data_IF_903039018631
#
_entry.id   IF_903039018631
#
_cell.length_a   1.000
_cell.length_b   1.000
_cell.length_c   1.000
_cell.angle_alpha   90.00
_cell.angle_beta   90.00
_cell.angle_gamma   90.00
#
_symmetry.space_group_name_H-M   'P 1'
#
loop_
_entity.id
_entity.type
_entity.pdbx_description
1 polymer ?
#
# COMPACT_ATOMS: atom_id res chain seq x y z
N UNK A 1 77.81 8.67 -0.81
CA UNK A 1 76.35 7.34 -1.44
C UNK A 1 75.17 8.22 -0.70
N UNK A 2 74.23 8.26 -1.23
CA UNK A 2 73.99 8.17 -2.40
C UNK A 2 72.63 9.60 -2.65
N UNK A 3 72.87 10.80 -3.06
CA UNK A 3 71.70 11.81 -3.31
C UNK A 3 70.89 10.76 -3.67
N UNK A 4 69.05 11.31 -3.48
CA UNK A 4 67.46 11.01 -4.08
C UNK A 4 67.26 12.13 -4.52
N UNK A 5 67.19 12.95 -5.44
CA UNK A 5 66.17 14.00 -6.00
C UNK A 5 64.95 13.34 -6.02
N UNK A 6 64.02 14.28 -5.75
CA UNK A 6 62.56 14.06 -6.11
C UNK A 6 62.51 15.19 -7.71
N UNK A 7 62.18 14.81 -8.34
CA UNK A 7 61.99 15.88 -9.57
C UNK A 7 60.11 15.92 -9.69
N UNK A 8 60.03 17.43 -9.57
CA UNK A 8 58.12 18.15 -10.19
C UNK A 8 58.35 17.33 -11.24
N UNK A 9 56.98 17.79 -11.20
CA UNK A 9 56.41 16.91 -12.32
C UNK A 9 55.00 18.00 -12.54
N UNK A 10 54.76 19.06 -13.93
CA UNK A 10 53.73 20.09 -13.22
C UNK A 10 53.11 19.27 -14.45
N UNK A 11 51.50 19.01 -14.06
CA UNK A 11 51.04 18.66 -15.00
C UNK A 11 49.53 19.89 -15.24
N UNK A 12 49.76 20.62 -16.22
CA UNK A 12 49.34 21.47 -16.94
C UNK A 12 47.38 20.87 -17.41
N UNK A 13 46.40 20.73 -16.40
CA UNK A 13 45.16 19.84 -17.05
C UNK A 13 44.33 20.90 -17.67
N UNK A 14 43.98 20.92 -18.87
CA UNK A 14 43.29 21.58 -19.50
C UNK A 14 41.85 21.59 -18.98
N UNK A 15 41.15 23.12 -19.07
CA UNK A 15 39.87 23.40 -18.47
C UNK A 15 39.27 23.48 -20.35
N UNK A 16 37.79 22.48 -20.14
CA UNK A 16 37.29 22.40 -21.27
C UNK A 16 35.84 22.54 -20.50
N UNK A 17 35.68 23.65 -21.55
CA UNK A 17 34.94 24.69 -21.53
C UNK A 17 33.44 23.66 -21.84
N UNK A 18 32.48 23.88 -20.89
CA UNK A 18 30.49 23.14 -20.82
C UNK A 18 29.88 24.25 -22.13
N UNK A 19 29.01 24.18 -22.72
CA UNK A 19 28.23 24.81 -23.96
C UNK A 19 27.47 25.76 -23.36
N UNK A 20 27.10 26.95 -24.21
CA UNK A 20 26.27 27.56 -23.24
C UNK A 20 24.62 27.16 -23.56
N UNK A 21 24.55 27.13 -22.36
CA UNK A 21 22.63 27.00 -22.42
C UNK A 21 22.01 28.35 -23.20
N UNK A 22 20.94 28.13 -24.10
CA UNK A 22 20.53 29.05 -25.05
C UNK A 22 19.20 29.24 -24.24
N UNK A 23 18.81 30.75 -23.50
CA UNK A 23 17.74 31.00 -23.03
C UNK A 23 17.27 31.97 -24.47
N UNK A 24 15.65 31.06 -24.51
CA UNK A 24 14.72 31.84 -25.78
C UNK A 24 13.74 31.97 -24.89
N UNK A 25 13.07 33.14 -25.04
CA UNK A 25 12.32 34.25 -23.80
C UNK A 25 10.67 33.57 -24.43
N UNK A 26 9.99 34.52 -23.58
CA UNK A 26 8.65 34.43 -23.20
C UNK A 26 8.13 34.95 -24.68
N UNK A 27 6.68 34.24 -25.16
CA UNK A 27 5.58 35.46 -25.26
C UNK A 27 4.21 34.63 -25.26
N UNK A 28 3.30 35.06 -24.30
CA UNK A 28 2.06 35.74 -24.23
C UNK A 28 0.73 33.94 -23.80
N UNK A 29 -0.16 34.66 -23.39
CA UNK A 29 -1.42 34.06 -23.09
C UNK A 29 -2.42 33.58 -23.74
N UNK A 30 -3.09 32.30 -23.92
CA UNK A 30 -3.76 31.82 -24.59
C UNK A 30 -5.35 31.97 -24.08
N UNK A 31 -6.07 32.75 -23.96
CA UNK A 31 -7.03 32.82 -23.58
C UNK A 31 -7.81 31.05 -23.57
N UNK A 32 -8.98 31.06 -22.62
CA UNK A 32 -10.02 30.54 -22.66
C UNK A 32 -11.28 31.17 -23.13
N UNK A 33 -11.71 29.84 -23.95
CA UNK A 33 -13.13 30.21 -24.41
C UNK A 33 -14.28 29.03 -23.40
N UNK A 34 -14.89 30.48 -23.26
CA UNK A 34 -16.02 30.06 -22.17
C UNK A 34 -17.28 29.37 -23.16
N UNK A 35 -17.13 28.19 -23.39
CA UNK A 35 -18.29 27.53 -23.80
C UNK A 35 -19.77 27.48 -22.88
N UNK A 36 -20.56 27.61 -23.77
CA UNK A 36 -22.16 27.47 -23.18
C UNK A 36 -22.46 26.40 -22.67
N UNK A 37 -23.45 26.76 -21.60
CA UNK A 37 -24.86 25.63 -21.15
C UNK A 37 -25.77 25.28 -22.65
N UNK A 38 -25.76 24.39 -22.79
CA UNK A 38 -26.96 24.02 -23.79
C UNK A 38 -27.16 22.36 -22.86
N UNK A 39 -28.39 22.46 -22.10
CA UNK A 39 -29.16 21.55 -22.37
C UNK A 39 -29.80 20.87 -23.34
N UNK A 40 -29.55 19.46 -23.91
CA UNK A 40 -30.17 18.94 -24.95
C UNK A 40 -30.99 17.97 -24.08
N UNK A 41 -32.08 18.36 -23.45
CA UNK A 41 -33.19 17.08 -23.26
C UNK A 41 -33.54 16.56 -24.97
N UNK A 42 -33.37 15.01 -24.99
CA UNK A 42 -33.33 14.02 -26.37
C UNK A 42 -34.06 13.28 -25.51
N UNK A 43 -36.01 13.55 -25.64
CA UNK A 43 -36.82 12.27 -25.58
C UNK A 43 -36.81 11.80 -26.58
N UNK A 44 -35.84 10.23 -26.14
CA UNK A 44 -36.44 9.00 -27.05
C UNK A 44 -37.83 8.25 -26.40
N UNK A 45 -38.74 8.81 -26.10
CA UNK A 45 -40.16 7.21 -26.17
C UNK A 45 -40.29 6.68 -27.94
N UNK A 46 -39.72 6.52 -28.35
CA UNK A 46 -40.48 5.46 -29.46
C UNK A 46 -40.72 3.69 -29.65
N UNK A 47 -41.59 3.70 -29.63
CA UNK A 47 -41.75 1.89 -29.49
C UNK A 47 -41.10 1.02 -30.11
N UNK A 48 -40.71 -0.02 -29.51
CA UNK A 48 -40.29 -1.36 -30.06
C UNK A 48 -41.36 -2.17 -29.37
N UNK A 49 -42.00 -3.08 -30.36
CA UNK A 49 -42.59 -4.23 -30.00
C UNK A 49 -41.36 -4.95 -29.61
N UNK A 50 -41.83 -6.17 -28.39
CA UNK A 50 -41.66 -7.26 -28.12
C UNK A 50 -41.39 -8.74 -28.84
N UNK A 51 -39.65 -8.42 -29.61
CA UNK A 51 -39.44 -9.33 -30.79
C UNK A 51 -39.47 -11.13 -29.07
N UNK A 52 -40.10 -11.91 -29.84
CA UNK A 52 -40.52 -12.94 -29.02
C UNK A 52 -38.87 -13.13 -28.28
N UNK A 53 -38.82 -14.19 -27.38
CA UNK A 53 -37.73 -14.55 -26.41
C UNK A 53 -36.62 -15.34 -27.47
N UNK A 54 -36.22 -15.00 -28.08
CA UNK A 54 -34.76 -16.04 -27.94
C UNK A 54 -33.92 -16.50 -26.96
N UNK A 55 -34.27 -17.54 -26.45
CA UNK A 55 -33.82 -18.12 -25.16
C UNK A 55 -32.50 -18.67 -25.40
N UNK A 56 -31.54 -17.78 -25.54
CA UNK A 56 -30.12 -18.00 -25.59
C UNK A 56 -29.84 -18.72 -24.43
N UNK A 57 -28.83 -19.57 -24.43
CA UNK A 57 -28.70 -20.56 -23.61
C UNK A 57 -27.55 -19.49 -22.32
N UNK A 58 -28.00 -20.11 -21.02
CA UNK A 58 -27.32 -18.94 -19.79
C UNK A 58 -26.13 -18.98 -20.47
N UNK A 59 -25.04 -18.08 -20.48
CA UNK A 59 -23.67 -17.84 -20.41
C UNK A 59 -22.96 -18.90 -19.73
N UNK A 60 -21.88 -19.68 -20.74
CA UNK A 60 -20.94 -20.59 -19.99
C UNK A 60 -19.62 -20.19 -19.38
N UNK A 61 -19.69 -20.32 -18.39
CA UNK A 61 -18.56 -19.64 -17.79
C UNK A 61 -17.14 -20.92 -17.40
N UNK A 62 -15.85 -20.73 -18.00
CA UNK A 62 -15.23 -21.49 -17.18
C UNK A 62 -14.09 -20.91 -15.84
N UNK A 63 -13.70 -21.81 -15.23
CA UNK A 63 -13.14 -21.13 -14.04
C UNK A 63 -11.36 -21.64 -14.33
N UNK A 64 -10.88 -20.77 -14.10
CA UNK A 64 -8.56 -21.12 -14.42
C UNK A 64 -8.38 -22.04 -13.19
N UNK A 65 -9.25 -22.05 -11.83
CA UNK A 65 -8.55 -23.08 -11.19
C UNK A 65 -9.96 -23.95 -10.55
N UNK A 66 -9.25 -25.09 -9.93
CA UNK A 66 -10.40 -26.14 -9.25
C UNK A 66 -10.61 -25.81 -8.38
N UNK A 67 -12.23 -26.09 -7.66
CA UNK A 67 -12.32 -25.53 -6.34
C UNK A 67 -12.02 -26.20 -5.03
N UNK A 68 -11.35 -27.39 -5.12
CA UNK A 68 -10.60 -28.02 -4.39
C UNK A 68 -9.19 -27.94 -4.12
N UNK A 69 -8.48 -26.83 -5.14
CA UNK A 69 -7.09 -26.41 -4.69
C UNK A 69 -7.43 -24.71 -4.12
N UNK A 70 -8.46 -24.48 -4.43
CA UNK A 70 -8.89 -22.91 -3.85
C UNK A 70 -9.30 -23.10 -2.69
N UNK A 71 -10.17 -23.87 -2.40
CA UNK A 71 -10.78 -24.48 -0.75
C UNK A 71 -9.26 -24.98 -0.08
N UNK A 72 -8.39 -25.24 -0.69
CA UNK A 72 -6.99 -25.59 0.54
C UNK A 72 -7.89 -26.85 1.28
N UNK A 73 -8.48 -27.64 0.83
CA UNK A 73 -9.24 -28.99 1.36
C UNK A 73 -8.00 -30.06 1.81
N UNK A 74 -6.64 -29.73 3.24
CA UNK A 74 -6.25 -31.10 3.08
C UNK A 74 -7.89 -31.45 3.87
N UNK A 75 -7.80 -32.91 3.54
CA UNK A 75 -8.17 -33.68 3.45
C UNK A 75 -9.16 -34.17 5.27
N UNK A 76 -8.27 -34.08 6.45
CA UNK A 76 -8.65 -34.06 7.60
C UNK A 76 -9.61 -32.76 8.18
N UNK A 77 -9.90 -31.74 7.35
CA UNK A 77 -10.96 -30.62 8.38
C UNK A 77 -12.28 -31.06 8.11
N UNK A 78 -12.72 -31.61 9.13
CA UNK A 78 -14.63 -31.61 9.05
C UNK A 78 -14.90 -30.46 8.90
N UNK A 79 -14.39 -28.83 9.40
CA UNK A 79 -15.00 -27.41 8.86
C UNK A 79 -14.98 -26.99 7.76
N UNK A 80 -16.06 -27.32 6.97
CA UNK A 80 -16.51 -26.88 5.87
C UNK A 80 -15.59 -24.75 6.02
N UNK A 81 -15.49 -24.39 4.92
CA UNK A 81 -15.17 -22.78 4.78
C UNK A 81 -16.03 -22.13 4.93
N UNK A 82 -16.45 -21.09 5.35
CA UNK A 82 -17.56 -20.19 4.96
C UNK A 82 -16.78 -19.08 4.07
N UNK A 83 -17.91 -18.95 2.58
CA UNK A 83 -17.43 -18.11 1.64
C UNK A 83 -18.13 -17.18 1.51
N UNK A 84 -17.84 -15.97 1.24
CA UNK A 84 -18.36 -14.46 0.67
C UNK A 84 -17.87 -14.25 -0.52
N UNK A 85 -19.01 -13.79 -1.35
CA UNK A 85 -18.90 -13.29 -2.66
C UNK A 85 -19.03 -11.75 -2.62
N UNK A 86 -18.42 -11.09 -2.51
CA UNK A 86 -18.30 -9.82 -2.56
C UNK A 86 -18.64 -8.69 -3.54
N UNK A 87 -19.38 -9.13 -4.94
CA UNK A 87 -20.06 -8.42 -6.06
C UNK A 87 -21.67 -9.23 -6.26
N UNK A 88 -22.48 -9.99 -5.73
CA UNK A 88 -23.32 -10.58 -6.02
C UNK A 88 -24.11 -9.38 -6.48
N UNK A 89 -24.15 -8.23 -5.52
CA UNK A 89 -25.12 -7.06 -6.10
C UNK A 89 -25.12 -6.34 -6.89
N UNK A 90 -23.52 -6.15 -7.27
CA UNK A 90 -22.93 -5.41 -8.67
C UNK A 90 -23.04 -6.14 -10.35
N UNK A 91 -22.72 -7.82 -10.02
CA UNK A 91 -22.72 -8.52 -10.58
C UNK A 91 -23.47 -9.77 -10.50
N UNK A 92 -24.73 -9.94 -10.81
CA UNK A 92 -25.80 -10.81 -10.19
C UNK A 92 -25.30 -12.54 -11.03
N UNK A 93 -25.11 -12.16 -12.19
CA UNK A 93 -24.79 -13.01 -13.58
C UNK A 93 -23.95 -13.80 -13.49
N UNK A 94 -22.98 -13.74 -13.16
CA UNK A 94 -21.64 -13.81 -12.35
C UNK A 94 -21.02 -14.69 -10.96
N UNK A 95 -21.62 -13.73 -10.11
CA UNK A 95 -22.09 -14.55 -8.63
C UNK A 95 -22.83 -15.54 -8.67
N UNK A 96 -23.74 -15.81 -9.17
CA UNK A 96 -24.76 -16.79 -9.27
C UNK A 96 -23.86 -17.90 -9.99
N UNK A 97 -23.51 -17.89 -11.31
CA UNK A 97 -22.54 -18.99 -11.70
C UNK A 97 -21.24 -19.75 -10.80
N UNK A 98 -20.56 -18.12 -9.63
CA UNK A 98 -19.46 -19.10 -8.84
C UNK A 98 -20.07 -19.61 -7.61
N UNK A 99 -21.63 -19.23 -7.25
CA UNK A 99 -22.49 -19.90 -6.09
C UNK A 99 -22.49 -21.57 -7.07
N UNK A 100 -22.76 -21.25 -8.18
CA UNK A 100 -23.26 -23.04 -8.93
C UNK A 100 -21.78 -24.00 -9.02
N UNK A 101 -20.94 -23.27 -9.71
CA UNK A 101 -19.96 -24.00 -9.39
C UNK A 101 -18.87 -24.28 -8.11
N UNK A 102 -19.49 -23.51 -7.00
CA UNK A 102 -18.95 -24.13 -5.37
C UNK A 102 -20.40 -25.14 -4.77
N UNK A 103 -21.39 -25.54 -5.53
CA UNK A 103 -22.23 -25.50 -4.58
C UNK A 103 -21.79 -27.27 -4.59
N UNK A 104 -21.28 -28.32 -5.84
CA UNK A 104 -20.59 -29.23 -5.23
C UNK A 104 -19.21 -29.68 -4.40
N UNK A 105 -19.20 -28.82 -4.06
CA UNK A 105 -18.33 -28.60 -2.64
C UNK A 105 -18.81 -27.66 -1.17
N UNK A 106 -19.16 -27.33 -1.19
CA UNK A 106 -19.70 -26.51 -0.04
C UNK A 106 -20.94 -26.29 -0.10
N UNK A 107 -21.48 -26.15 1.00
CA UNK A 107 -23.29 -26.31 1.26
C UNK A 107 -23.66 -24.53 1.18
N UNK A 108 -24.46 -24.72 0.65
CA UNK A 108 -25.16 -22.89 0.39
C UNK A 108 -25.36 -22.45 1.40
N UNK A 109 -25.26 -22.74 2.67
CA UNK A 109 -25.52 -21.80 4.00
C UNK A 109 -24.34 -21.37 4.62
N UNK A 110 -22.94 -22.08 4.21
CA UNK A 110 -22.12 -20.93 4.15
C UNK A 110 -21.10 -20.26 3.00
N UNK A 111 -22.79 -19.71 2.27
CA UNK A 111 -22.25 -18.95 1.14
C UNK A 111 -22.79 -17.60 0.93
N UNK A 112 -22.49 -16.95 1.74
CA UNK A 112 -22.73 -15.42 2.23
C UNK A 112 -22.75 -14.49 0.84
N UNK A 113 -23.02 -13.10 0.63
CA UNK A 113 -23.06 -12.23 -0.31
C UNK A 113 -23.14 -10.66 -0.12
N UNK A 114 -22.71 -9.70 -0.84
CA UNK A 114 -22.90 -9.01 -0.65
C UNK A 114 -25.01 -8.12 -0.83
N UNK A 115 -24.89 -8.79 -1.80
CA UNK A 115 -26.75 -8.78 -2.23
C UNK A 115 -27.84 -8.93 -0.72
N UNK A 116 -27.15 -9.49 0.16
CA UNK A 116 -27.53 -9.85 1.50
C UNK A 116 -27.30 -8.67 2.90
N UNK A 117 -28.14 -7.86 3.18
CA UNK A 117 -28.11 -7.12 3.92
C UNK A 117 -27.07 -7.23 5.35
N UNK A 118 -27.14 -8.29 5.72
CA UNK A 118 -26.42 -9.33 7.10
C UNK A 118 -25.35 -9.58 6.63
N UNK A 119 -24.89 -9.91 5.62
CA UNK A 119 -24.56 -11.58 4.93
C UNK A 119 -23.01 -11.00 5.29
N UNK A 120 -22.63 -9.60 5.16
CA UNK A 120 -20.84 -9.41 5.94
C UNK A 120 -20.85 -9.71 7.05
N UNK A 121 -21.78 -8.82 7.80
CA UNK A 121 -21.41 -9.11 9.76
C UNK A 121 -22.06 -10.61 9.87
N UNK A 122 -22.72 -11.13 9.45
CA UNK A 122 -23.13 -12.66 9.52
C UNK A 122 -21.85 -13.64 9.19
N UNK A 123 -20.88 -13.48 7.93
CA UNK A 123 -19.65 -14.35 7.59
C UNK A 123 -18.59 -13.44 8.35
N UNK A 124 -18.15 -12.69 8.80
CA UNK A 124 -17.42 -11.90 9.63
C UNK A 124 -17.29 -12.51 11.38
N UNK A 125 -18.96 -12.83 11.64
CA UNK A 125 -19.39 -13.65 13.29
C UNK A 125 -18.37 -15.29 12.70
N UNK A 126 -18.54 -15.57 12.32
CA UNK A 126 -18.18 -17.23 11.46
C UNK A 126 -17.04 -17.49 11.12
N UNK A 127 -16.19 -16.67 10.68
CA UNK A 127 -14.54 -16.24 10.45
C UNK A 127 -14.28 -16.57 11.55
N UNK A 128 -14.40 -15.76 12.59
CA UNK A 128 -13.90 -16.08 13.90
C UNK A 128 -13.32 -17.72 14.61
N UNK A 129 -14.35 -18.58 13.72
CA UNK A 129 -14.00 -20.11 14.17
C UNK A 129 -13.46 -21.26 13.59
N UNK A 130 -13.90 -20.63 12.18
CA UNK A 130 -13.50 -21.48 11.11
C UNK A 130 -12.51 -20.51 9.77
N UNK A 131 -11.82 -20.79 8.89
CA UNK A 131 -11.47 -20.56 7.97
C UNK A 131 -12.49 -20.20 7.01
N UNK A 132 -11.96 -19.08 6.22
CA UNK A 132 -13.15 -18.31 5.15
C UNK A 132 -12.22 -17.70 3.82
N UNK A 133 -13.16 -18.04 2.96
CA UNK A 133 -12.67 -17.14 1.65
C UNK A 133 -13.40 -16.09 1.10
N UNK A 134 -13.09 -15.21 0.24
CA UNK A 134 -13.36 -13.90 -0.04
C UNK A 134 -13.35 -14.06 -1.47
N UNK A 135 -14.49 -13.52 -2.45
CA UNK A 135 -13.95 -13.12 -3.77
C UNK A 135 -14.22 -11.88 -4.18
N UNK A 136 -13.89 -11.27 -5.10
CA UNK A 136 -13.78 -10.04 -5.23
C UNK A 136 -14.03 -9.87 -6.57
N UNK A 137 -14.76 -8.81 -7.10
CA UNK A 137 -14.95 -8.76 -8.77
C UNK A 137 -13.28 -7.77 -8.87
N UNK A 138 -12.81 -8.15 -10.12
CA UNK A 138 -11.47 -7.22 -10.54
C UNK A 138 -11.86 -5.80 -10.94
N UNK A 139 -13.09 -5.06 -11.51
CA UNK A 139 -13.23 -4.08 -11.71
C UNK A 139 -13.85 -3.19 -10.82
N UNK A 140 -13.94 -4.14 -9.40
CA UNK A 140 -14.51 -2.90 -8.37
C UNK A 140 -13.42 -3.30 -6.94
N UNK A 141 -12.11 -2.78 -6.78
CA UNK A 141 -12.19 -3.24 -5.69
C UNK A 141 -12.38 -2.86 -4.16
N UNK A 142 -13.72 -3.24 -3.95
CA UNK A 142 -14.47 -3.38 -2.53
C UNK A 142 -14.13 -4.09 -1.13
N UNK A 143 -12.95 -4.92 -1.12
CA UNK A 143 -12.30 -4.54 -0.18
C UNK A 143 -11.65 -3.58 0.54
N UNK A 144 -11.67 -2.37 -0.06
CA UNK A 144 -11.59 -0.46 0.19
C UNK A 144 -12.35 -0.09 0.89
N UNK A 145 -13.37 -0.83 0.93
CA UNK A 145 -15.19 -0.16 1.46
C UNK A 145 -15.75 -1.27 2.71
N UNK A 146 -14.88 -2.15 2.48
CA UNK A 146 -15.60 -3.33 3.39
C UNK A 146 -15.81 -2.89 4.94
N UNK A 147 -16.38 -2.70 5.91
CA UNK A 147 -15.95 -2.52 6.67
C UNK A 147 -15.60 -3.59 7.83
N UNK A 148 -14.42 -3.29 8.91
CA UNK A 148 -13.43 -3.81 9.39
C UNK A 148 -13.01 -4.73 8.81
N UNK A 149 -12.35 -4.97 7.41
CA UNK A 149 -11.86 -5.62 6.52
C UNK A 149 -10.28 -6.37 7.14
N UNK A 150 -9.53 -5.12 7.67
CA UNK A 150 -8.17 -4.86 8.13
C UNK A 150 -8.19 -6.02 9.39
N UNK A 151 -9.30 -6.54 10.19
CA UNK A 151 -9.68 -7.35 11.50
C UNK A 151 -9.31 -8.67 10.72
N UNK A 152 -10.46 -8.88 9.18
CA UNK A 152 -10.30 -10.22 8.86
C UNK A 152 -8.98 -10.69 8.34
N UNK A 153 -8.72 -9.67 7.79
CA UNK A 153 -7.25 -10.36 7.17
C UNK A 153 -6.06 -10.24 8.42
N UNK A 154 -5.93 -10.05 9.83
CA UNK A 154 -5.46 -10.40 10.80
C UNK A 154 -5.84 -11.63 11.93
N UNK A 155 -7.06 -11.92 11.25
CA UNK A 155 -7.83 -13.17 11.71
C UNK A 155 -6.46 -14.47 11.44
N UNK A 156 -6.26 -14.94 12.90
CA UNK A 156 -6.06 -16.40 12.95
C UNK A 156 -6.66 -17.98 12.19
N UNK A 157 -7.74 -17.20 12.07
CA UNK A 157 -8.51 -18.61 11.25
C UNK A 157 -8.03 -19.00 9.96
N UNK A 158 -6.99 -17.97 9.09
CA UNK A 158 -6.33 -18.66 8.00
C UNK A 158 -7.39 -17.93 6.78
N UNK A 159 -7.99 -16.99 6.44
CA UNK A 159 -8.88 -16.00 5.74
C UNK A 159 -7.94 -16.40 4.21
N UNK A 160 -8.15 -16.85 3.18
CA UNK A 160 -8.09 -16.83 1.61
C UNK A 160 -8.89 -15.45 0.69
N UNK A 161 -7.85 -14.43 -0.11
CA UNK A 161 -8.82 -13.53 -1.03
C UNK A 161 -8.37 -13.97 -2.03
N UNK A 162 -9.70 -13.92 -2.86
CA UNK A 162 -9.17 -14.20 -4.12
C UNK A 162 -9.79 -12.92 -5.45
N UNK A 163 -9.45 -12.46 -6.18
CA UNK A 163 -9.66 -11.68 -7.55
C UNK A 163 -10.04 -12.74 -8.70
N UNK A 164 -11.43 -11.72 -9.13
CA UNK A 164 -11.97 -12.90 -10.31
C UNK A 164 -12.29 -11.84 -11.13
N UNK A 165 -11.50 -12.23 -12.55
CA UNK A 165 -11.47 -11.46 -13.67
C UNK A 165 -12.31 -11.86 -14.52
N UNK A 166 -13.27 -11.24 -15.23
CA UNK A 166 -14.59 -12.46 -16.59
C UNK A 166 -14.11 -11.75 -17.68
N UNK A 167 -13.05 -12.60 -18.21
CA UNK A 167 -12.85 -12.35 -19.97
C UNK A 167 -13.73 -12.61 -20.79
N UNK A 168 -14.68 -12.44 -21.67
CA UNK A 168 -15.30 -13.12 -22.78
C UNK A 168 -14.36 -13.33 -24.11
N UNK A 169 -14.54 -14.61 -23.90
CA UNK A 169 -13.85 -15.30 -25.15
C UNK A 169 -14.29 -15.64 -26.35
N UNK A 170 -15.56 -15.51 -26.78
CA UNK A 170 -16.12 -16.05 -27.78
C UNK A 170 -17.81 -15.51 -27.41
N UNK A 171 -18.95 -15.71 -28.29
CA UNK A 171 -19.89 -15.38 -27.87
C UNK A 171 -20.74 -15.71 -27.20
N UNK A 172 -20.96 -15.69 -25.87
CA UNK A 172 -21.80 -16.66 -24.87
C UNK A 172 -20.58 -17.65 -24.19
N UNK A 173 -19.33 -17.31 -24.29
CA UNK A 173 -18.48 -18.16 -23.01
C UNK A 173 -17.44 -17.28 -22.54
N UNK A 174 -17.32 -17.08 -21.60
CA UNK A 174 -16.40 -16.76 -20.46
C UNK A 174 -15.33 -17.43 -19.70
N UNK A 175 -14.46 -16.45 -19.52
CA UNK A 175 -13.10 -17.37 -19.00
C UNK A 175 -13.19 -16.50 -17.52
N UNK A 176 -13.32 -17.16 -16.14
CA UNK A 176 -13.02 -16.46 -15.05
C UNK A 176 -11.71 -16.90 -14.79
N UNK A 177 -10.45 -15.95 -14.93
CA UNK A 177 -9.39 -15.92 -14.16
C UNK A 177 -9.31 -15.54 -12.73
N UNK A 178 -8.60 -16.58 -12.09
CA UNK A 178 -8.61 -16.28 -9.98
C UNK A 178 -7.37 -16.14 -10.18
N UNK A 179 -6.71 -14.99 -9.05
CA UNK A 179 -5.70 -14.46 -8.68
C UNK A 179 -5.78 -14.35 -7.54
N UNK A 180 -4.56 -14.41 -6.72
CA UNK A 180 -4.45 -14.20 -4.91
C UNK A 180 -4.34 -13.15 -4.20
N UNK A 181 -5.53 -12.56 -3.59
CA UNK A 181 -5.14 -11.17 -2.94
C UNK A 181 -4.38 -11.76 -1.73
N UNK A 182 -3.73 -10.43 -0.90
CA UNK A 182 -3.33 -10.63 0.43
C UNK A 182 -2.56 -12.01 1.00
N UNK A 183 -1.68 -12.16 0.27
CA UNK A 183 -0.91 -13.44 0.42
C UNK A 183 -0.26 -13.29 1.51
N UNK A 184 0.21 -12.62 1.63
CA UNK A 184 1.94 -12.25 2.61
C UNK A 184 2.34 -10.76 2.69
N UNK A 185 2.99 -10.94 3.60
CA UNK A 185 4.10 -9.80 4.59
C UNK A 185 3.05 -8.79 4.60
N UNK A 186 3.84 -7.48 4.67
CA UNK A 186 3.27 -6.31 5.53
C UNK A 186 4.04 -5.17 5.36
N UNK A 187 2.97 -4.38 4.75
CA UNK A 187 3.64 -2.74 4.54
C UNK A 187 3.29 -2.15 5.59
N UNK A 188 4.13 -1.37 6.02
CA UNK A 188 4.02 -0.38 6.98
C UNK A 188 4.08 1.12 6.49
N UNK A 189 2.97 2.10 7.26
CA UNK A 189 3.08 3.86 6.90
C UNK A 189 3.65 4.18 8.29
N UNK A 190 3.86 5.21 8.27
CA UNK A 190 4.71 5.94 10.04
C UNK A 190 4.17 7.41 9.61
N UNK A 191 2.99 8.33 9.77
CA UNK A 191 2.89 9.26 9.23
C UNK A 191 3.92 10.76 10.24
N UNK A 192 4.01 11.74 9.26
CA UNK A 192 5.07 12.97 9.80
C UNK A 192 4.58 13.07 11.04
N UNK A 193 3.32 13.35 11.37
CA UNK A 193 2.99 13.73 12.76
C UNK A 193 2.90 13.02 13.66
N UNK A 194 3.19 11.05 13.22
CA UNK A 194 3.49 10.20 14.38
C UNK A 194 4.55 10.59 14.57
N UNK A 195 5.85 10.89 13.94
CA UNK A 195 6.79 10.74 14.28
C UNK A 195 7.41 11.99 15.06
N UNK A 196 6.63 13.32 14.74
CA UNK A 196 6.95 14.36 15.84
C UNK A 196 6.42 14.04 16.83
N UNK A 197 4.83 13.98 17.17
CA UNK A 197 4.35 14.10 18.35
C UNK A 197 4.65 12.58 19.47
N UNK A 198 5.07 11.72 18.73
CA UNK A 198 5.22 10.20 19.38
C UNK A 198 6.57 9.66 19.56
N UNK A 199 7.75 10.17 19.02
CA UNK A 199 9.18 9.75 18.26
C UNK A 199 9.66 8.28 18.77
N UNK A 200 8.99 8.23 20.33
CA UNK A 200 9.32 6.93 21.03
C UNK A 200 8.35 5.69 20.49
N UNK A 201 7.36 6.08 20.43
CA UNK A 201 6.69 4.93 19.74
C UNK A 201 7.01 4.89 18.05
N UNK A 202 7.05 5.78 17.61
CA UNK A 202 8.19 5.65 15.95
C UNK A 202 8.66 5.05 16.16
N UNK A 203 9.83 5.21 16.82
CA UNK A 203 10.87 4.17 16.79
C UNK A 203 10.86 3.50 17.33
N UNK A 204 9.86 2.55 17.86
CA UNK A 204 9.27 1.37 18.67
C UNK A 204 8.96 0.51 17.66
N UNK A 205 7.90 1.10 16.37
CA UNK A 205 7.33 0.48 15.28
C UNK A 205 8.97 0.02 14.42
N UNK A 206 9.47 1.28 14.23
CA UNK A 206 10.63 1.17 13.50
C UNK A 206 11.58 -0.02 13.86
N UNK A 207 11.86 -0.23 15.15
CA UNK A 207 12.97 -1.52 15.57
C UNK A 207 11.89 -2.64 14.82
N UNK A 208 10.25 -2.73 15.48
CA UNK A 208 9.71 -4.15 15.49
C UNK A 208 9.47 -4.48 14.32
N UNK A 209 9.50 -3.77 12.86
CA UNK A 209 9.58 -3.98 11.43
C UNK A 209 10.74 -4.37 11.20
N UNK A 210 12.02 -3.95 11.52
CA UNK A 210 13.49 -4.29 11.19
C UNK A 210 13.71 -5.60 12.01
N UNK A 211 13.25 -6.09 12.56
CA UNK A 211 13.46 -7.56 13.87
C UNK A 211 12.36 -8.44 12.76
N UNK A 212 10.89 -7.90 12.55
CA UNK A 212 9.84 -8.52 11.96
C UNK A 212 10.39 -9.17 10.17
N UNK A 213 10.97 -8.31 9.83
CA UNK A 213 11.13 -7.86 8.30
C UNK A 213 12.43 -8.85 8.32
N UNK A 214 13.38 -9.36 9.22
CA UNK A 214 14.63 -9.87 8.82
C UNK A 214 14.37 -10.87 7.68
N UNK A 215 15.23 -11.17 6.40
CA UNK A 215 14.94 -12.05 5.41
C UNK A 215 13.86 -12.21 4.40
N UNK A 216 13.12 -10.94 4.91
CA UNK A 216 11.72 -11.19 4.30
C UNK A 216 11.67 -9.86 3.31
N UNK A 217 13.15 -9.16 2.76
CA UNK A 217 12.79 -8.25 1.72
C UNK A 217 11.82 -7.85 0.26
N UNK A 218 11.06 -9.40 -0.32
CA UNK A 218 10.44 -9.08 -1.10
C UNK A 218 8.54 -8.82 -0.24
N UNK A 219 8.93 -9.05 0.84
CA UNK A 219 7.90 -8.72 1.49
C UNK A 219 7.39 -7.68 2.73
N UNK A 220 8.07 -7.26 2.83
CA UNK A 220 7.95 -6.20 3.87
C UNK A 220 7.99 -4.78 3.22
N UNK A 221 7.10 -3.88 3.66
CA UNK A 221 7.90 -2.38 3.10
C UNK A 221 7.52 -1.52 4.10
N UNK A 222 8.54 -0.68 4.57
CA UNK A 222 8.06 0.69 5.59
C UNK A 222 8.16 2.10 4.74
N UNK A 223 6.91 2.74 4.66
CA UNK A 223 6.82 4.16 3.99
C UNK A 223 6.90 5.14 5.58
N UNK A 224 7.75 5.93 4.48
CA UNK A 224 8.47 7.25 5.77
C UNK A 224 8.01 8.77 4.31
N UNK A 225 7.81 9.60 5.36
CA UNK A 225 7.59 10.92 4.45
C UNK A 225 9.27 10.98 3.50
N UNK A 226 8.78 11.64 2.07
CA UNK A 226 10.02 12.09 1.58
C UNK A 226 11.03 12.26 1.89
N UNK A 227 12.65 11.59 1.57
CA UNK A 227 13.59 12.07 1.95
C UNK A 227 13.92 11.85 3.87
N UNK A 228 13.21 11.24 4.22
CA UNK A 228 13.01 10.52 5.91
C UNK A 228 14.66 10.73 6.10
N UNK A 229 15.95 10.70 5.99
CA UNK A 229 16.90 10.56 6.32
C UNK A 229 17.09 12.00 6.85
N UNK A 230 17.34 13.20 5.22
CA UNK A 230 17.59 14.24 5.47
C UNK A 230 16.52 14.92 6.27
N UNK A 231 15.42 15.18 6.57
CA UNK A 231 14.28 15.15 7.34
C UNK A 231 14.45 14.98 8.90
N UNK A 232 14.74 13.84 9.28
CA UNK A 232 15.11 13.79 10.71
C UNK A 232 16.69 14.09 11.11
N UNK A 233 17.66 13.95 9.93
CA UNK A 233 18.69 14.42 10.65
C UNK A 233 18.62 16.39 10.86
N UNK A 234 17.45 16.85 10.09
CA UNK A 234 17.31 18.44 10.58
C UNK A 234 16.71 18.44 11.59
N UNK A 235 15.28 17.77 12.16
CA UNK A 235 15.37 17.76 13.50
C UNK A 235 16.59 17.45 14.57
N UNK A 236 17.24 16.53 14.30
CA UNK A 236 18.25 16.73 15.54
C UNK A 236 19.13 17.99 15.28
N UNK A 237 19.46 18.63 14.79
CA UNK A 237 19.90 19.86 14.55
C UNK A 237 19.24 21.19 14.62
N UNK A 238 17.94 20.54 14.82
CA UNK A 238 17.26 21.80 15.32
C UNK A 238 17.04 21.60 17.43
N UNK A 239 17.24 20.79 17.51
CA UNK A 239 17.47 20.49 18.99
C UNK A 239 18.15 21.30 19.81
N UNK A 240 19.60 21.05 18.75
CA UNK A 240 20.47 21.83 19.93
C UNK A 240 20.32 23.86 19.47
N UNK A 241 19.41 24.20 19.55
CA UNK A 241 19.21 25.58 19.30
C UNK A 241 18.11 26.05 20.69
N UNK A 242 19.16 26.67 21.32
CA UNK A 242 18.62 27.12 22.91
C UNK A 242 17.42 27.69 22.79
N UNK A 243 16.70 28.19 21.48
CA UNK A 243 15.59 29.08 21.86
C UNK A 243 14.09 28.36 22.09
N UNK A 244 14.18 27.53 23.18
CA UNK A 244 12.76 26.43 24.03
C UNK A 244 11.54 27.33 23.33
N UNK A 245 11.46 28.44 23.17
CA UNK A 245 9.88 29.27 22.49
C UNK A 245 9.73 28.84 21.24
N UNK A 246 10.78 28.18 20.23
CA UNK A 246 10.26 28.43 18.49
C UNK A 246 9.62 26.99 18.22
N UNK A 247 9.24 26.47 19.16
CA UNK A 247 9.04 24.82 18.34
C UNK A 247 7.19 24.67 18.37
N UNK A 248 6.54 24.76 17.33
CA UNK A 248 5.31 24.40 17.22
C UNK A 248 5.03 23.16 17.97
N UNK A 249 5.25 22.25 18.08
CA UNK A 249 5.65 20.66 19.02
C UNK A 249 6.70 21.16 20.16
N UNK A 250 5.60 21.63 21.25
CA UNK A 250 6.68 21.46 22.27
C UNK A 250 6.39 19.76 22.83
N UNK A 251 7.60 19.17 22.67
CA UNK A 251 8.38 17.98 23.32
C UNK A 251 8.34 18.85 24.66
N UNK A 252 7.67 18.08 25.73
CA UNK A 252 7.35 18.59 27.06
C UNK A 252 8.94 18.69 27.08
N UNK A 253 9.01 19.50 28.26
CA UNK A 253 10.65 20.68 28.54
C UNK A 253 11.22 19.20 29.37
N UNK A 254 10.89 17.74 29.87
CA UNK A 254 11.58 16.39 30.09
C UNK A 254 11.96 15.65 29.11
N UNK A 255 11.79 16.02 28.02
CA UNK A 255 11.39 15.04 26.79
C UNK A 255 12.52 15.53 25.57
N UNK A 256 13.53 16.08 25.50
CA UNK A 256 14.36 16.64 24.81
C UNK A 256 15.48 15.73 24.00
N UNK A 257 15.98 15.38 25.45
CA UNK A 257 17.46 13.52 25.09
C UNK A 257 16.19 12.68 24.86
N UNK A 258 15.56 12.37 25.53
CA UNK A 258 14.34 11.37 24.63
C UNK A 258 14.68 11.27 22.85
N UNK A 259 13.67 12.74 22.60
CA UNK A 259 13.57 13.03 21.13
C UNK A 259 14.47 12.55 20.20
N UNK A 260 16.01 13.14 21.22
CA UNK A 260 17.25 13.07 20.10
C UNK A 260 17.27 12.14 20.16
N UNK A 261 17.35 10.81 20.92
CA UNK A 261 18.14 9.91 21.17
C UNK A 261 16.59 8.90 20.37
N UNK A 262 15.70 9.25 19.73
CA UNK A 262 14.10 8.60 18.95
C UNK A 262 15.04 9.12 17.67
N UNK A 263 15.09 9.97 17.57
CA UNK A 263 15.48 10.01 15.77
C UNK A 263 16.85 9.84 15.76
N UNK A 264 17.79 9.82 16.39
CA UNK A 264 19.10 8.81 15.86
C UNK A 264 18.58 7.61 16.12
N UNK A 265 17.96 6.66 16.54
CA UNK A 265 17.77 5.64 16.37
C UNK A 265 16.56 5.01 15.32
N UNK A 266 15.89 6.19 14.71
CA UNK A 266 15.40 5.76 13.44
C UNK A 266 16.34 6.08 12.44
N UNK A 267 17.30 6.52 12.41
CA UNK A 267 18.18 6.97 11.28
C UNK A 267 18.59 5.56 11.36
N UNK A 268 19.20 4.94 12.41
CA UNK A 268 19.99 4.12 12.71
C UNK A 268 19.36 2.90 12.27
N UNK A 269 18.13 2.36 12.03
CA UNK A 269 17.08 1.32 11.71
C UNK A 269 17.32 1.72 10.36
N UNK A 270 16.88 3.09 10.04
CA UNK A 270 17.42 3.17 8.02
C UNK A 270 18.07 2.59 7.47
N UNK A 271 19.31 3.07 7.98
CA UNK A 271 21.01 2.37 7.99
C UNK A 271 20.34 0.85 7.93
N UNK A 272 20.61 0.50 8.95
CA UNK A 272 20.62 -1.07 8.82
C UNK A 272 19.55 -1.72 8.08
N UNK A 273 18.41 -1.32 7.77
CA UNK A 273 17.46 -2.16 6.84
C UNK A 273 18.23 -1.90 5.51
N UNK A 274 18.66 -0.98 5.03
CA UNK A 274 19.52 -0.16 3.80
C UNK A 274 20.83 -1.71 3.88
N UNK A 275 21.58 -1.51 4.55
CA UNK A 275 22.74 -2.76 4.63
C UNK A 275 21.92 -4.41 4.43
N UNK A 276 20.69 -4.63 5.07
CA UNK A 276 20.37 -6.05 5.07
C UNK A 276 19.78 -6.11 3.28
N UNK A 277 19.19 -5.20 2.89
CA UNK A 277 18.87 -4.62 1.48
C UNK A 277 20.19 -5.02 0.87
N UNK A 278 21.25 -4.53 1.14
CA UNK A 278 22.53 -4.88 0.51
C UNK A 278 23.22 -5.91 0.34
N UNK A 279 23.46 -6.62 1.80
CA UNK A 279 23.40 -8.15 2.00
C UNK A 279 22.54 -8.72 1.28
N UNK A 280 21.29 -8.75 1.10
CA UNK A 280 20.34 -9.59 0.63
C UNK A 280 20.74 -9.47 -1.13
N UNK A 281 20.95 -8.62 -1.67
CA UNK A 281 21.48 -8.42 -3.21
C UNK A 281 22.69 -9.02 -3.61
N UNK A 282 23.30 -8.86 -2.51
CA UNK A 282 24.89 -9.49 -2.72
C UNK A 282 24.76 -11.03 -2.71
N UNK A 283 23.82 -11.58 -2.16
CA UNK A 283 23.70 -13.34 -1.56
C UNK A 283 22.90 -13.43 -3.07
N UNK A 284 21.41 -12.90 -3.37
CA UNK A 284 21.10 -13.00 -4.59
C UNK A 284 22.47 -13.02 -6.09
N UNK A 285 23.38 -12.63 -5.92
CA UNK A 285 24.54 -12.54 -7.08
C UNK A 285 24.69 -13.32 -7.13
N UNK A 286 25.70 -13.94 -5.76
CA UNK A 286 26.17 -14.94 -5.38
C UNK A 286 25.28 -16.36 -5.84
N UNK A 287 24.17 -16.65 -5.80
CA UNK A 287 23.72 -17.34 -6.12
C UNK A 287 22.48 -17.65 -7.28
N UNK A 288 22.93 -18.53 -8.27
CA UNK A 288 22.29 -19.18 -9.29
C UNK A 288 22.15 -18.47 -10.73
N UNK A 289 23.13 -18.58 -11.87
CA UNK A 289 22.76 -17.90 -13.02
C UNK A 289 21.69 -18.29 -13.89
N UNK A 290 20.87 -19.11 -13.06
CA UNK A 290 19.15 -19.26 -13.70
C UNK A 290 18.19 -18.56 -13.27
N UNK A 291 18.50 -17.56 -12.42
CA UNK A 291 17.39 -16.48 -11.71
C UNK A 291 17.45 -15.40 -12.55
N UNK A 292 18.78 -15.17 -13.69
CA UNK A 292 18.24 -14.49 -15.02
C UNK A 292 17.41 -13.99 -15.53
N UNK A 293 17.03 -16.06 -15.89
CA UNK A 293 15.78 -16.52 -16.49
C UNK A 293 14.49 -16.38 -15.74
N UNK A 294 14.20 -16.29 -15.01
CA UNK A 294 13.20 -16.39 -14.42
C UNK A 294 12.73 -15.10 -13.45
N UNK A 295 12.70 -14.00 -14.42
CA UNK A 295 12.39 -12.54 -14.57
C UNK A 295 11.28 -12.38 -13.71
N UNK A 296 11.53 -12.06 -11.91
CA UNK A 296 10.25 -11.18 -11.71
C UNK A 296 10.84 -10.36 -12.10
N UNK A 297 9.95 -9.29 -12.02
CA UNK A 297 10.14 -8.22 -13.64
C UNK A 297 10.85 -6.85 -12.46
N UNK A 298 12.24 -6.34 -12.70
CA UNK A 298 12.77 -5.79 -12.17
C UNK A 298 12.09 -4.63 -12.48
N UNK A 299 10.92 -4.23 -12.42
CA UNK A 299 10.71 -2.38 -12.70
C UNK A 299 9.82 -2.43 -10.73
N UNK A 300 9.54 -3.31 -9.81
CA UNK A 300 9.10 -3.09 -8.56
C UNK A 300 10.33 -3.00 -8.09
N UNK A 301 10.88 -1.84 -7.39
CA UNK A 301 12.30 -1.91 -6.28
C UNK A 301 11.85 -2.91 -4.99
N UNK A 302 12.69 -3.51 -5.38
CA UNK A 302 12.76 -4.63 -4.08
C UNK A 302 13.56 -3.57 -3.27
N UNK A 303 13.20 -3.70 -1.98
CA UNK A 303 13.74 -3.13 -1.18
C UNK A 303 12.61 -2.79 0.37
N UNK A 304 13.17 -2.82 1.73
CA UNK A 304 12.34 -1.79 3.01
C UNK A 304 12.02 -0.25 2.83
N UNK A 305 12.25 0.52 2.35
CA UNK A 305 11.96 1.66 2.45
C UNK A 305 10.94 1.53 1.24
N UNK A 306 10.13 1.57 1.38
CA UNK A 306 8.96 2.66 -0.13
C UNK A 306 9.43 4.18 -0.65
N UNK A 307 10.08 4.00 -1.85
CA UNK A 307 10.33 5.74 -2.33
C UNK A 307 8.77 5.93 -2.31
N UNK A 308 8.76 7.11 -2.16
CA UNK A 308 7.53 8.17 -2.99
C UNK A 308 8.01 8.96 -3.97
N UNK A 309 7.11 9.35 -4.58
CA UNK A 309 7.25 10.46 -6.01
C UNK A 309 7.01 11.54 -4.96
N UNK A 310 7.56 12.63 -5.73
CA UNK A 310 8.03 14.31 -5.45
C UNK A 310 6.72 14.68 -5.07
N UNK A 311 5.96 14.38 -4.06
CA UNK A 311 4.43 14.49 -3.37
C UNK A 311 4.23 15.97 -3.26
N UNK A 312 3.63 17.27 -3.63
CA UNK A 312 3.18 18.40 -3.56
C UNK A 312 3.58 18.98 -1.54
N UNK A 313 4.21 19.94 -1.18
CA UNK A 313 4.78 20.19 0.52
C UNK A 313 6.46 19.81 0.56
N UNK A 314 6.69 18.96 -0.70
CA UNK A 314 8.09 17.96 -0.03
C UNK A 314 8.83 18.64 -1.11
N UNK A 315 8.81 19.31 -1.83
CA UNK A 315 10.00 19.48 -3.26
C UNK A 315 11.24 20.66 -2.93
N UNK A 316 10.98 21.08 -1.51
CA UNK A 316 12.37 21.80 -1.09
C UNK A 316 12.74 21.74 0.37
N UNK A 317 12.64 20.87 1.12
CA UNK A 317 13.35 21.05 2.67
C UNK A 317 14.86 21.72 2.92
N UNK A 318 15.12 22.26 1.54
CA UNK A 318 16.36 23.17 1.65
C UNK A 318 15.75 24.49 2.35
N UNK A 319 14.39 24.71 2.12
CA UNK A 319 14.13 26.05 2.02
C UNK A 319 13.29 26.40 3.44
N UNK A 320 12.49 25.34 4.03
CA UNK A 320 12.12 25.43 5.17
C UNK A 320 12.51 25.61 6.08
N UNK A 321 12.77 26.54 7.28
CA UNK A 321 13.40 26.64 8.40
C UNK A 321 12.55 25.91 9.33
N UNK A 322 12.64 25.49 10.91
CA UNK A 322 12.11 24.55 11.69
C UNK A 322 11.00 25.57 12.26
N UNK A 323 11.77 26.82 12.22
CA UNK A 323 10.54 27.52 12.93
C UNK A 323 9.33 27.64 11.95
N UNK A 324 9.18 27.36 10.49
CA UNK A 324 8.15 27.25 9.74
C UNK A 324 6.78 26.20 9.56
N UNK A 325 7.38 25.01 10.21
CA UNK A 325 6.32 23.98 10.46
C UNK A 325 5.49 23.73 11.40
N UNK A 326 4.44 24.17 10.70
CA UNK A 326 3.22 24.73 11.12
C UNK A 326 2.62 23.22 11.64
N UNK A 327 1.40 22.94 12.86
CA UNK A 327 0.88 22.22 12.53
C UNK A 327 -0.27 21.60 11.46
N UNK A 328 -0.88 22.72 10.82
CA UNK A 328 -1.56 22.66 9.92
C UNK A 328 -0.77 22.48 8.32
N UNK A 329 0.35 22.46 8.60
CA UNK A 329 1.01 22.18 7.22
C UNK A 329 1.38 20.55 7.47
N UNK A 330 1.74 20.07 8.73
CA UNK A 330 2.34 19.04 8.73
C UNK A 330 0.64 18.13 8.44
N UNK A 331 -0.25 18.65 9.03
CA UNK A 331 -1.58 17.97 8.70
C UNK A 331 -1.98 17.88 7.30
N UNK A 332 -1.83 18.99 6.60
CA UNK A 332 -1.75 18.87 5.17
C UNK A 332 -1.14 18.08 4.59
N UNK A 333 0.29 18.04 4.89
CA UNK A 333 1.32 16.95 4.16
C UNK A 333 0.79 15.72 4.25
N UNK A 334 0.51 15.13 5.61
CA UNK A 334 0.32 13.63 5.62
C UNK A 334 -1.55 12.96 5.11
N UNK A 335 -2.65 14.54 5.29
CA UNK A 335 -3.73 13.76 4.27
C UNK A 335 -3.12 13.58 2.70
N UNK A 336 -2.06 13.88 2.11
CA UNK A 336 -1.51 13.70 0.65
C UNK A 336 -0.80 12.37 0.71
N UNK A 337 0.00 12.05 2.02
CA UNK A 337 0.85 10.93 2.09
C UNK A 337 -0.04 9.79 2.16
N UNK A 338 -1.38 10.01 3.12
CA UNK A 338 -1.69 8.62 3.42
C UNK A 338 -3.35 8.77 2.41
N UNK A 339 -3.59 9.38 1.42
CA UNK A 339 -4.36 9.45 0.11
C UNK A 339 -3.48 8.32 -0.89
N UNK A 340 -1.60 8.87 -0.83
CA UNK A 340 -1.37 8.31 -1.75
C UNK A 340 -0.73 6.88 -1.14
N UNK A 341 -0.49 6.78 -0.01
CA UNK A 341 -0.48 5.41 1.27
C UNK A 341 -1.73 4.50 0.41
N UNK A 342 -3.21 4.87 0.61
CA UNK A 342 -4.13 4.26 0.62
C UNK A 342 -4.55 3.83 -0.75
N UNK A 343 -4.23 4.65 -2.19
CA UNK A 343 -4.10 4.01 -3.82
C UNK A 343 -3.06 2.69 -3.74
N UNK A 344 -1.97 3.26 -3.04
CA UNK A 344 -0.80 2.33 -3.00
C UNK A 344 -1.17 0.85 -2.62
N UNK A 345 -1.01 0.84 -1.70
CA UNK A 345 -1.73 -0.57 -0.87
C UNK A 345 -3.63 -1.51 -1.63
N UNK A 346 -4.29 -0.29 -2.25
CA UNK A 346 -4.91 -0.85 -3.11
C UNK A 346 -4.14 -2.05 -4.11
N UNK A 347 -3.26 -1.15 -5.14
CA UNK A 347 -2.60 -1.61 -6.12
C UNK A 347 -1.42 -2.79 -5.99
N UNK A 348 -1.40 -2.95 -4.39
CA UNK A 348 -0.47 -3.91 -3.75
C UNK A 348 -1.15 -4.85 -3.04
N UNK A 349 -2.55 -4.96 -3.08
CA UNK A 349 -3.45 -6.01 -2.51
C UNK A 349 -3.01 -7.51 -3.15
N UNK A 350 -2.57 -7.80 -4.27
CA UNK A 350 -2.03 -8.96 -4.92
C UNK A 350 -0.71 -9.27 -4.06
N UNK A 351 0.31 -8.35 -3.48
CA UNK A 351 1.19 -8.66 -2.98
C UNK A 351 1.82 -9.04 -1.41
N UNK A 352 0.83 -7.64 -1.04
CA UNK A 352 1.37 -7.71 0.88
C UNK A 352 -0.53 -8.40 0.98
N UNK A 353 -0.28 -8.67 2.21
CA UNK A 353 -1.24 -9.35 3.56
C UNK A 353 -1.81 -8.15 3.99
N UNK A 354 -1.20 -7.45 5.02
CA UNK A 354 -1.36 -6.54 6.12
C UNK A 354 -0.74 -5.00 5.58
N UNK A 355 -1.60 -4.04 5.82
CA UNK A 355 -1.11 -2.52 5.38
C UNK A 355 -1.71 -1.92 6.55
N UNK A 356 -0.83 -1.53 7.55
CA UNK A 356 -0.54 -0.49 8.87
C UNK A 356 -0.71 0.79 8.78
N UNK A 357 -1.04 1.89 9.23
CA UNK A 357 -0.65 2.93 9.72
C UNK A 357 -0.41 3.38 10.92
N UNK A 358 0.54 3.70 11.17
CA UNK A 358 0.50 4.79 13.07
C UNK A 358 0.05 5.82 12.28
N UNK A 359 -0.54 6.49 13.33
CA UNK A 359 -1.26 7.27 13.22
C UNK A 359 -2.28 7.88 14.13
N UNK A 360 -2.28 9.14 15.44
CA UNK A 360 -3.35 9.40 16.51
C UNK A 360 -4.49 10.06 16.33
N UNK A 361 -4.66 10.57 14.79
CA UNK A 361 -5.80 10.82 14.72
C UNK A 361 -6.75 10.26 13.58
N UNK A 362 -6.47 9.83 12.49
CA UNK A 362 -7.11 9.41 11.70
C UNK A 362 -7.39 7.65 11.94
N UNK A 363 -8.56 6.90 11.51
CA UNK A 363 -8.90 6.01 11.55
C UNK A 363 -9.34 5.54 10.05
N UNK A 364 -10.08 4.60 10.07
CA UNK A 364 -10.92 3.29 8.98
C UNK A 364 -11.93 4.37 8.90
N UNK A 365 -12.90 4.99 10.10
CA UNK A 365 -14.05 6.31 9.75
C UNK A 365 -13.81 7.53 9.09
N UNK A 366 -12.40 8.11 9.31
CA UNK A 366 -11.93 9.46 8.59
C UNK A 366 -11.36 9.16 7.44
N UNK A 367 -11.02 8.44 7.25
CA UNK A 367 -10.24 7.89 5.75
C UNK A 367 -11.05 6.92 4.68
N UNK A 368 -11.43 7.64 3.75
CA UNK A 368 -12.41 6.91 3.27
C UNK A 368 -11.49 5.90 1.84
N UNK A 369 -12.26 4.40 1.89
CA UNK A 369 -11.60 3.70 1.48
C UNK A 369 -10.36 2.85 1.68
N UNK A 370 -10.13 2.81 3.09
CA UNK A 370 -8.79 2.24 3.60
C UNK A 370 -8.80 1.10 4.53
N UNK A 371 -10.48 0.19 4.60
CA UNK A 371 -11.07 -0.55 5.56
C UNK A 371 -10.05 -1.93 5.25
N UNK A 372 -8.90 -1.90 4.06
CA UNK A 372 -8.23 -2.98 4.40
C UNK A 372 -6.89 -2.46 4.81
N UNK A 373 -6.74 -1.78 5.82
CA UNK A 373 -5.07 -0.64 5.97
C UNK A 373 -5.91 -0.94 7.38
N UNK A 374 -5.54 -1.23 8.92
CA UNK A 374 -5.38 -0.89 9.97
C UNK A 374 -4.30 0.41 10.60
N UNK A 375 -4.85 0.89 11.01
CA UNK A 375 -4.99 2.19 11.61
C UNK A 375 -4.39 1.90 13.45
N UNK A 376 -3.42 2.06 14.03
CA UNK A 376 -2.61 1.97 15.23
C UNK A 376 -2.50 3.35 15.01
N UNK A 377 -3.26 3.40 16.72
CA UNK A 377 -3.09 4.85 17.75
C UNK A 377 -1.25 4.18 17.95
N UNK A 378 -0.72 5.50 18.21
CA UNK A 378 1.31 5.39 18.77
C UNK A 378 1.39 4.67 19.82
N UNK A 379 0.83 4.88 20.99
CA UNK A 379 0.67 4.73 22.03
C UNK A 379 0.42 3.63 22.31
N UNK A 380 -0.92 3.06 21.99
CA UNK A 380 -1.55 1.55 21.85
C UNK A 380 -0.63 0.79 21.69
N UNK A 381 -0.39 1.07 20.09
CA UNK A 381 0.91 0.18 19.29
C UNK A 381 1.95 -0.21 20.10
N UNK A 382 2.48 0.61 20.76
CA UNK A 382 3.54 0.17 22.10
C UNK A 382 3.38 -0.54 22.86
N UNK A 383 2.23 -0.43 23.49
CA UNK A 383 1.40 -1.39 24.10
C UNK A 383 1.68 -2.35 23.91
N UNK A 384 0.57 -2.91 23.02
CA UNK A 384 0.50 -4.52 22.86
C UNK A 384 1.56 -4.96 21.93
N UNK A 385 2.48 -4.42 20.68
CA UNK A 385 3.20 -4.97 20.83
C UNK A 385 4.65 -4.67 21.30
N UNK A 386 5.11 -5.85 22.22
CA UNK A 386 6.40 -6.31 22.19
C UNK A 386 7.24 -7.09 21.45
N UNK A 387 8.59 -7.15 21.41
CA UNK A 387 9.44 -7.49 20.77
C UNK A 387 10.72 -7.78 21.23
#
# INVERSE_FOLDING_TARGET
>A
MASSRRKGVDAQGSIDALPPYVHNGATNPNSTPKSQNAQVSISHQNLVKPALSSSSPPPVISFSIDVKDLLHAKDGSKRKPALYIAFAASHPVQANAVKRWLGDHVSVRHVYTDAEKAGWAEWCEEIDTKSGSIFFHDERPLYCDLKYFSRCLASAAGIACYNMSFERRHPGAYRCAISRLFPRGTAIFITERSILRYPEEALHMMRWFEKSSTGKVESWRMCLMPNAVEWILKRIQGCDSKNEERFVFPCLRLGFAITEHSYLGMIDVIHRLQMQLYNWNVRRRDGDPEQFVTQVPRYEQQGFILPLPNLPGYSSWADIEDSDLTEDMVKARDIILLEYFCAWAATKAGQYRKFLVLDDIRTNKTQNHSWHIKFWDPIQFKREIRY
#
